data_IF_309794164188
#
_entry.id   IF_309794164188
#
_cell.length_a   1.000
_cell.length_b   1.000
_cell.length_c   1.000
_cell.angle_alpha   90.00
_cell.angle_beta   90.00
_cell.angle_gamma   90.00
#
_symmetry.space_group_name_H-M   'P 1'
#
loop_
_entity.id
_entity.type
_entity.pdbx_description
1 polymer ?
#
# COMPACT_ATOMS: atom_id res chain seq x y z
N UNK A 1 -10.80 -7.84 12.52
CA UNK A 1 -11.79 -8.24 12.78
C UNK A 1 -13.18 -7.43 13.32
N UNK A 2 -13.56 -6.53 12.33
CA UNK A 2 -14.79 -5.25 12.70
C UNK A 2 -15.10 -6.13 14.10
N UNK A 3 -16.07 -5.09 14.87
CA UNK A 3 -16.76 -5.51 16.20
C UNK A 3 -18.18 -6.51 15.76
N UNK A 4 -18.74 -6.44 14.61
CA UNK A 4 -19.83 -7.66 13.81
C UNK A 4 -19.31 -9.05 13.97
N UNK A 5 -17.67 -9.12 13.99
CA UNK A 5 -17.18 -10.58 13.64
C UNK A 5 -16.93 -10.48 12.00
N UNK A 6 -17.01 -9.43 11.36
CA UNK A 6 -16.79 -9.70 9.67
C UNK A 6 -15.47 -9.15 9.55
N UNK A 7 -14.47 -10.31 8.75
CA UNK A 7 -13.37 -10.21 7.95
C UNK A 7 -13.25 -8.96 7.52
N UNK A 8 -12.48 -7.75 7.91
CA UNK A 8 -12.33 -6.47 7.22
C UNK A 8 -10.85 -6.57 6.04
N UNK A 9 -9.85 -7.50 6.72
CA UNK A 9 -8.75 -7.88 6.03
C UNK A 9 -8.85 -9.45 5.72
N UNK A 10 -8.61 -10.00 4.95
CA UNK A 10 -8.80 -12.22 4.92
C UNK A 10 -7.12 -11.89 5.13
N UNK A 11 -7.24 -13.22 6.06
CA UNK A 11 -5.72 -13.94 6.39
C UNK A 11 -5.41 -14.42 5.73
N UNK A 12 -4.99 -13.99 4.64
CA UNK A 12 -4.42 -14.35 3.19
C UNK A 12 -2.50 -13.27 3.30
N UNK A 13 -2.44 -12.97 4.68
CA UNK A 13 -1.15 -11.86 4.23
C UNK A 13 -0.78 -12.91 5.09
N UNK A 14 1.24 -12.57 4.92
CA UNK A 14 2.11 -12.60 6.23
C UNK A 14 2.14 -12.20 6.89
N UNK A 15 2.02 -11.07 6.39
CA UNK A 15 2.25 -9.77 7.91
C UNK A 15 1.06 -8.47 7.56
N UNK A 16 1.10 -8.08 8.63
CA UNK A 16 0.34 -6.57 8.77
C UNK A 16 1.32 -5.53 9.06
N UNK A 17 1.76 -4.56 8.86
CA UNK A 17 1.95 -3.13 9.42
C UNK A 17 0.87 -2.48 9.43
N UNK A 18 0.60 -1.72 10.70
CA UNK A 18 -0.11 -0.73 11.15
C UNK A 18 0.58 0.81 11.01
N UNK A 19 -0.13 1.47 10.51
CA UNK A 19 0.49 2.81 10.37
C UNK A 19 -0.49 3.73 10.97
N UNK A 20 -0.02 4.95 11.10
CA UNK A 20 -1.50 6.27 11.71
C UNK A 20 -2.71 6.06 10.51
N UNK A 21 -2.55 5.97 9.21
CA UNK A 21 -3.48 6.57 9.00
C UNK A 21 -3.95 5.27 7.34
N UNK A 22 -3.28 3.87 7.48
CA UNK A 22 -3.38 3.06 6.68
C UNK A 22 -2.71 1.81 7.38
N UNK A 23 -3.02 0.52 6.54
CA UNK A 23 -2.33 -0.64 6.71
C UNK A 23 -1.70 -1.11 5.64
N UNK A 24 -0.41 -1.28 6.29
CA UNK A 24 0.65 -2.35 4.86
C UNK A 24 0.49 -3.64 4.77
N UNK A 25 0.43 -4.44 4.25
CA UNK A 25 0.20 -5.73 3.63
C UNK A 25 1.22 -6.41 3.39
N UNK A 26 1.40 -7.37 3.82
CA UNK A 26 2.38 -8.12 2.54
C UNK A 26 1.76 -9.82 2.47
N UNK A 27 1.67 -10.39 1.24
CA UNK A 27 1.52 -11.78 0.91
C UNK A 27 1.89 -11.95 -0.09
N UNK A 28 3.03 -12.94 -0.08
CA UNK A 28 3.60 -13.67 -1.23
C UNK A 28 4.94 -12.92 -1.52
N UNK A 29 5.72 -11.95 -0.94
CA UNK A 29 6.94 -11.20 -1.24
C UNK A 29 6.14 -9.46 -2.10
N UNK A 30 4.32 -9.70 -1.98
CA UNK A 30 4.00 -8.50 -2.48
C UNK A 30 3.39 -7.74 -1.11
N UNK A 31 3.55 -6.40 -1.61
CA UNK A 31 2.77 -5.44 -0.70
C UNK A 31 1.64 -4.92 -1.39
N UNK A 32 0.52 -4.72 -0.46
CA UNK A 32 -0.59 -3.93 -0.51
C UNK A 32 -0.80 -2.76 0.87
N UNK A 33 -1.59 -1.83 0.42
CA UNK A 33 -1.91 -0.79 1.36
C UNK A 33 -3.81 -0.75 1.24
N UNK A 34 -3.79 -0.72 2.23
CA UNK A 34 -5.60 -0.56 2.75
C UNK A 34 -5.89 0.49 3.85
N UNK A 35 -6.82 1.05 3.48
CA UNK A 35 -7.39 2.07 4.77
C UNK A 35 -7.12 1.59 5.72
N UNK A 36 -7.80 2.19 6.92
CA UNK A 36 -8.22 1.30 8.55
C UNK A 36 -9.34 0.82 8.55
N UNK A 37 -10.19 1.54 7.64
CA UNK A 37 -11.97 1.16 7.17
C UNK A 37 -11.51 -0.40 6.66
N UNK A 38 -10.52 -1.42 6.14
CA UNK A 38 -10.14 -2.45 5.34
C UNK A 38 -10.28 -1.74 3.77
N UNK A 39 -10.76 -0.71 3.59
CA UNK A 39 -10.87 -0.30 1.73
C UNK A 39 -9.32 -0.69 1.64
N UNK A 40 -9.70 -1.36 -0.04
CA UNK A 40 -8.34 -1.65 -0.67
C UNK A 40 -8.03 -0.02 -1.17
N UNK A 41 -6.69 0.31 -0.67
CA UNK A 41 -5.80 1.59 -1.54
C UNK A 41 -5.09 0.96 -2.39
N UNK A 42 -4.61 0.03 -2.16
CA UNK A 42 -3.48 -0.60 -3.64
C UNK A 42 -3.67 -2.14 -3.03
N UNK A 43 -3.53 -2.79 -3.88
CA UNK A 43 -3.99 -4.29 -4.35
C UNK A 43 -2.19 -4.89 -3.74
N UNK A 44 -2.51 -6.08 -3.34
CA UNK A 44 -0.75 -6.57 -3.04
C UNK A 44 -0.13 -7.25 -4.32
N UNK A 45 0.07 -5.94 -4.90
CA UNK A 45 1.00 -6.05 -6.36
C UNK A 45 2.37 -5.33 -6.50
N UNK A 46 2.26 -4.25 -5.17
CA UNK A 46 3.86 -3.63 -4.66
C UNK A 46 4.57 -4.90 -4.27
N UNK A 47 6.15 -4.56 -5.01
CA UNK A 47 7.16 -5.18 -4.81
C UNK A 47 8.13 -4.56 -3.33
N UNK A 48 7.99 -2.90 -3.74
CA UNK A 48 8.24 -2.01 -2.43
C UNK A 48 7.29 -1.11 -2.42
N UNK A 49 7.26 -0.56 -1.04
CA UNK A 49 6.00 0.51 -0.32
C UNK A 49 7.16 1.41 0.13
N UNK A 50 7.13 2.76 0.08
CA UNK A 50 8.39 3.81 0.58
C UNK A 50 7.29 5.08 1.27
N UNK A 51 7.05 5.19 2.07
CA UNK A 51 6.22 6.43 3.21
C UNK A 51 7.25 7.81 2.72
N UNK A 52 6.99 8.99 1.81
CA UNK A 52 7.58 10.03 1.43
C UNK A 52 6.96 11.34 2.63
N UNK A 53 5.98 11.70 2.74
CA UNK A 53 5.56 11.91 3.70
C UNK A 53 4.24 11.90 4.39
N UNK A 54 3.32 12.46 4.97
CA UNK A 54 2.00 11.63 5.69
C UNK A 54 1.06 11.69 4.43
N UNK A 55 1.48 12.57 3.46
CA UNK A 55 0.13 12.13 2.37
C UNK A 55 0.97 11.77 0.97
N UNK A 56 1.83 11.27 0.86
CA UNK A 56 2.29 11.06 -0.65
C UNK A 56 3.15 9.83 -0.04
N UNK A 57 2.48 8.54 -0.66
CA UNK A 57 3.09 6.84 -0.39
C UNK A 57 3.46 6.82 -1.71
N UNK A 58 4.86 6.23 -2.11
CA UNK A 58 5.74 5.52 -3.12
C UNK A 58 5.25 3.76 -3.33
N UNK A 59 4.69 3.70 -4.15
CA UNK A 59 4.77 1.80 -4.34
C UNK A 59 5.71 1.27 -5.39
N UNK A 60 6.37 0.30 -5.85
CA UNK A 60 6.90 -0.01 -6.95
C UNK A 60 6.04 -1.72 -7.72
N UNK A 61 5.79 -1.33 -8.71
CA UNK A 61 5.30 -2.24 -9.45
C UNK A 61 5.89 -2.65 -10.74
N UNK A 62 6.62 -3.60 -11.02
CA UNK A 62 7.43 -4.12 -11.95
C UNK A 62 8.31 -3.37 -12.47
N UNK A 63 9.18 -2.70 -11.34
CA UNK A 63 10.00 -2.06 -11.36
C UNK A 63 9.85 -1.01 -11.54
N UNK A 64 8.10 -0.56 -12.08
CA UNK A 64 8.02 1.14 -12.43
C UNK A 64 7.17 1.89 -11.04
N UNK A 65 7.44 2.86 -10.43
CA UNK A 65 7.01 3.64 -9.40
C UNK A 65 6.24 4.01 -9.68
N UNK A 66 4.67 3.89 -8.91
CA UNK A 66 3.89 4.73 -8.82
C UNK A 66 3.66 5.52 -7.54
N UNK A 67 3.14 6.25 -7.14
CA UNK A 67 2.72 6.90 -6.22
C UNK A 67 1.05 7.29 -5.61
N UNK A 68 0.39 6.90 -4.50
CA UNK A 68 -0.70 7.05 -4.05
C UNK A 68 -0.97 8.32 -3.13
N UNK A 69 -1.36 9.12 -3.22
CA UNK A 69 -2.02 10.77 -2.28
C UNK A 69 -3.35 10.00 -1.39
N UNK A 70 -3.06 10.46 0.19
CA UNK A 70 -4.08 10.48 1.32
C UNK A 70 -5.58 10.22 0.43
N UNK A 71 -5.79 11.05 -0.32
CA UNK A 71 -7.05 10.85 -1.02
C UNK A 71 -7.64 9.46 -1.89
N UNK A 72 -6.62 8.50 -1.83
CA UNK A 72 -6.74 7.28 -2.73
C UNK A 72 -6.94 7.46 -4.00
N UNK A 73 -6.50 8.27 -4.34
CA UNK A 73 -6.32 8.48 -5.93
C UNK A 73 -4.29 8.24 -6.24
N UNK A 74 -4.32 6.94 -7.00
CA UNK A 74 -3.35 6.24 -6.87
C UNK A 74 -2.67 6.79 -8.30
N UNK A 75 -1.31 7.21 -8.67
CA UNK A 75 -1.12 7.90 -10.21
C UNK A 75 0.43 6.77 -10.43
N UNK A 76 0.02 5.99 -11.07
CA UNK A 76 0.94 5.19 -11.46
C UNK A 76 2.41 5.76 -12.71
N UNK A 77 3.70 6.46 -11.71
CA UNK A 77 4.78 6.89 -12.56
C UNK A 77 5.63 6.02 -13.67
N UNK A 78 4.76 5.95 -14.96
CA UNK A 78 5.51 4.75 -15.51
C UNK A 78 7.37 5.33 -16.16
N UNK A 79 7.61 6.50 -15.32
CA UNK A 79 9.34 7.32 -15.77
C UNK A 79 9.74 7.82 -14.68
N UNK A 80 9.39 7.50 -13.66
CA UNK A 80 10.55 8.21 -12.46
C UNK A 80 11.40 7.08 -12.46
N UNK A 81 12.48 7.19 -13.20
CA UNK A 81 14.60 7.34 -12.73
C UNK A 81 14.10 8.52 -11.64
N UNK A 82 14.12 7.86 -10.18
CA UNK A 82 14.34 8.96 -9.37
C UNK A 82 15.68 8.68 -9.58
N UNK A 83 16.41 9.63 -9.81
CA UNK A 83 18.08 10.24 -10.28
C UNK A 83 18.41 9.89 -9.06
N UNK A 84 19.66 8.49 -9.11
CA UNK A 84 20.54 8.42 -7.94
C UNK A 84 20.97 10.04 -7.28
N UNK A 85 21.18 9.76 -5.63
CA UNK A 85 22.16 10.64 -5.09
C UNK A 85 22.70 11.60 -5.69
#
# INVERSE_FOLDING_TARGET
MDKQGNIIIPAKFDSLQYEKEYIITYQSNKLGLYSKKGQIILDNIATKIKKINEDIILFQVNQRWGGINKTGKSTIFSFISICRF
#
